data_IF_949684368312
#
_entry.id   IF_949684368312
#
_cell.length_a   1.000
_cell.length_b   1.000
_cell.length_c   1.000
_cell.angle_alpha   90.00
_cell.angle_beta   90.00
_cell.angle_gamma   90.00
#
_symmetry.space_group_name_H-M   'P 1'
#
loop_
_entity.id
_entity.type
_entity.pdbx_description
1 polymer ?
#
# COMPACT_ATOMS: atom_id res chain seq x y z
N UNK A 1 8.64 8.01 -22.47
CA UNK A 1 7.88 6.92 -22.09
C UNK A 1 6.56 6.68 -22.80
N UNK A 2 6.65 4.87 -23.14
CA UNK A 2 5.81 4.40 -23.79
C UNK A 2 4.57 4.21 -23.03
N UNK A 3 3.31 4.19 -22.93
CA UNK A 3 2.03 4.40 -22.20
C UNK A 3 1.50 3.44 -22.30
N UNK A 4 1.45 2.77 -23.26
CA UNK A 4 1.11 1.70 -23.51
C UNK A 4 1.90 0.27 -23.26
N UNK A 5 2.94 0.44 -23.04
CA UNK A 5 4.00 -0.85 -22.29
C UNK A 5 3.73 -0.80 -20.74
N UNK A 6 3.00 1.04 -20.19
CA UNK A 6 3.12 0.79 -18.81
C UNK A 6 1.97 0.08 -18.19
N UNK A 7 0.97 0.37 -19.34
CA UNK A 7 -0.70 0.12 -18.99
C UNK A 7 -0.22 -1.68 -19.12
N UNK A 8 0.14 -2.80 -19.95
CA UNK A 8 0.42 -3.45 -20.14
C UNK A 8 1.02 -3.92 -19.59
N UNK A 9 2.42 -3.98 -18.59
CA UNK A 9 2.94 -4.05 -17.55
C UNK A 9 2.48 -4.40 -16.38
N UNK A 10 1.30 -3.18 -16.05
CA UNK A 10 0.48 -2.99 -14.86
C UNK A 10 -0.73 -4.37 -15.00
N UNK A 11 -0.94 -4.52 -16.11
CA UNK A 11 -2.46 -5.61 -16.12
C UNK A 11 -1.50 -7.22 -16.31
N UNK A 12 -0.22 -7.34 -16.77
CA UNK A 12 0.09 -8.55 -16.45
C UNK A 12 0.64 -9.00 -14.96
N UNK A 13 1.44 -7.69 -13.95
CA UNK A 13 1.82 -7.56 -12.80
C UNK A 13 0.69 -8.03 -12.12
N UNK A 14 -0.50 -7.86 -12.20
CA UNK A 14 -1.79 -8.40 -11.37
C UNK A 14 -2.37 -9.86 -11.73
N UNK A 15 -1.68 -10.79 -12.43
CA UNK A 15 -1.67 -11.71 -12.69
C UNK A 15 -3.19 -12.45 -13.43
N UNK A 16 -3.53 -11.76 -13.14
CA UNK A 16 -5.08 -12.07 -14.62
C UNK A 16 -5.28 -11.89 -15.96
N UNK A 17 -4.18 -11.08 -16.38
CA UNK A 17 -3.98 -10.82 -17.83
C UNK A 17 -2.70 -11.52 -18.24
N UNK A 18 -2.38 -11.73 -19.97
CA UNK A 18 -1.43 -11.91 -20.37
C UNK A 18 -1.72 -11.25 -21.83
N UNK A 19 -0.30 -10.08 -21.77
CA UNK A 19 -0.32 -9.78 -23.14
C UNK A 19 -0.02 -10.44 -24.63
N UNK A 20 -0.41 -10.09 -25.81
CA UNK A 20 -1.10 -10.92 -26.82
C UNK A 20 -0.37 -10.20 -27.80
N UNK A 21 0.54 -10.52 -28.47
CA UNK A 21 0.83 -9.23 -30.07
C UNK A 21 -0.08 -9.42 -30.82
N UNK A 22 -1.13 -8.37 -31.32
CA UNK A 22 -1.77 -8.35 -32.60
C UNK A 22 -1.70 -7.12 -32.87
N UNK A 23 -1.86 -6.89 -34.15
CA UNK A 23 -1.26 -5.87 -35.59
C UNK A 23 -3.42 -5.20 -36.00
N UNK A 24 -3.78 -5.27 -34.80
CA UNK A 24 -5.51 -4.92 -35.27
C UNK A 24 -5.94 -3.20 -35.06
N UNK A 25 -4.67 -2.43 -34.62
CA UNK A 25 -4.76 -0.82 -34.17
C UNK A 25 -5.05 -0.40 -35.72
N UNK A 26 -6.31 0.35 -35.62
CA UNK A 26 -6.37 1.65 -36.71
C UNK A 26 -6.61 2.85 -36.63
N UNK A 27 -7.00 3.82 -37.25
CA UNK A 27 -6.89 4.72 -37.05
C UNK A 27 -7.85 5.72 -35.68
N UNK A 28 -7.79 6.41 -35.17
CA UNK A 28 -8.55 5.94 -33.34
C UNK A 28 -9.99 6.65 -34.26
N UNK A 29 -10.80 6.75 -35.19
CA UNK A 29 -11.54 7.49 -35.38
C UNK A 29 -12.67 6.13 -36.13
N UNK A 30 -11.54 4.60 -36.20
CA UNK A 30 -12.18 3.89 -36.56
C UNK A 30 -12.19 2.21 -35.69
N UNK A 31 -12.90 1.19 -35.97
CA UNK A 31 -13.38 0.21 -35.62
C UNK A 31 -11.74 -0.41 -35.71
N UNK A 32 -11.46 -1.26 -35.13
CA UNK A 32 -9.76 -2.33 -35.01
C UNK A 32 -10.64 -3.43 -36.55
N UNK A 33 -9.30 -4.03 -36.62
CA UNK A 33 -9.12 -5.34 -37.12
C UNK A 33 -10.30 -5.99 -36.87
N UNK A 34 -10.78 -6.59 -36.30
CA UNK A 34 -12.27 -7.23 -35.42
C UNK A 34 -11.61 -8.87 -36.20
N UNK A 35 -11.35 -8.80 -37.24
CA UNK A 35 -10.54 -10.13 -37.79
C UNK A 35 -8.78 -10.34 -37.23
N UNK A 36 -8.27 -9.92 -37.51
CA UNK A 36 -7.03 -9.98 -36.92
C UNK A 36 -7.20 -10.32 -35.38
N UNK A 37 -8.21 -9.50 -34.52
CA UNK A 37 -8.30 -9.39 -33.05
C UNK A 37 -8.98 -11.03 -33.11
N UNK A 38 -9.83 -12.05 -33.79
CA UNK A 38 -10.67 -13.07 -33.87
C UNK A 38 -9.18 -14.27 -34.03
N UNK A 39 -8.67 -14.06 -34.77
CA UNK A 39 -7.68 -14.93 -35.52
C UNK A 39 -6.09 -15.09 -34.00
N UNK A 40 -5.75 -13.73 -33.60
CA UNK A 40 -5.17 -14.05 -32.39
C UNK A 40 -5.75 -14.66 -30.80
N UNK A 41 -7.63 -14.75 -31.12
CA UNK A 41 -7.95 -15.27 -29.76
C UNK A 41 -7.86 -14.41 -28.58
N UNK A 42 -8.00 -12.91 -29.00
CA UNK A 42 -7.67 -12.07 -27.61
C UNK A 42 -8.96 -11.43 -26.67
N UNK A 43 -9.59 -11.98 -25.67
CA UNK A 43 -10.31 -11.24 -24.85
C UNK A 43 -10.68 -10.14 -24.93
N UNK A 44 -9.98 -9.02 -24.80
CA UNK A 44 -10.19 -7.32 -24.46
C UNK A 44 -9.13 -7.22 -25.13
N UNK A 45 -9.46 -5.79 -26.20
CA UNK A 45 -8.30 -5.20 -26.73
C UNK A 45 -8.43 -3.18 -26.52
N UNK A 46 -7.37 -3.29 -26.58
CA UNK A 46 -7.26 -1.29 -26.16
C UNK A 46 -6.34 -0.56 -26.89
N UNK A 47 -6.65 0.15 -27.60
CA UNK A 47 -5.87 1.21 -28.29
C UNK A 47 -5.94 2.79 -27.52
N UNK A 48 -5.37 3.43 -28.23
CA UNK A 48 -4.87 4.79 -27.85
C UNK A 48 -3.68 5.89 -28.68
N UNK A 49 -4.03 7.17 -28.00
CA UNK A 49 -2.76 8.30 -28.45
C UNK A 49 -2.47 8.64 -27.52
N UNK A 50 -1.32 9.28 -27.72
CA UNK A 50 -0.93 10.63 -26.75
C UNK A 50 -0.62 11.67 -27.47
N UNK A 51 -1.28 12.91 -27.38
CA UNK A 51 -1.09 13.97 -28.52
C UNK A 51 -0.70 14.93 -27.68
N UNK A 52 0.55 16.04 -28.03
CA UNK A 52 1.16 16.74 -27.46
C UNK A 52 -0.10 18.16 -28.14
N UNK A 53 -0.75 18.97 -26.97
CA UNK A 53 -1.46 20.18 -26.93
C UNK A 53 -0.50 21.35 -26.91
N UNK A 54 -1.15 22.46 -27.70
CA UNK A 54 -0.28 23.89 -28.16
C UNK A 54 0.17 24.10 -26.92
N UNK A 55 -0.90 24.14 -25.66
CA UNK A 55 -0.38 24.79 -24.26
C UNK A 55 0.94 23.88 -23.40
N UNK A 56 1.60 22.86 -24.48
CA UNK A 56 2.31 21.79 -23.79
C UNK A 56 1.82 20.79 -23.00
N UNK A 57 0.51 20.97 -22.88
CA UNK A 57 0.05 19.52 -22.07
C UNK A 57 0.26 18.22 -23.53
N UNK A 58 -0.13 16.98 -22.61
CA UNK A 58 -0.95 16.19 -23.33
C UNK A 58 -2.12 15.92 -23.39
N UNK A 59 -2.52 15.08 -24.30
CA UNK A 59 -4.27 14.87 -24.71
C UNK A 59 -3.71 13.05 -24.85
N UNK A 60 -4.27 12.56 -23.93
CA UNK A 60 -4.13 11.16 -23.76
C UNK A 60 -5.59 10.26 -23.66
N UNK A 61 -5.59 9.58 -24.95
CA UNK A 61 -6.79 9.05 -25.02
C UNK A 61 -6.72 7.43 -25.46
N UNK A 62 -8.00 7.09 -24.83
CA UNK A 62 -7.77 4.75 -24.84
C UNK A 62 -9.01 4.60 -25.08
N UNK A 63 -9.54 3.33 -25.88
CA UNK A 63 -10.77 3.20 -26.01
C UNK A 63 -10.25 1.52 -25.83
N UNK A 64 -10.92 1.10 -25.03
CA UNK A 64 -11.18 -0.47 -24.84
C UNK A 64 -12.24 -1.75 -25.51
N UNK A 65 -12.01 -2.20 -25.92
CA UNK A 65 -12.68 -3.08 -26.94
C UNK A 65 -13.44 -4.47 -26.74
N UNK A 66 -14.18 -5.09 -27.09
CA UNK A 66 -14.73 -6.64 -26.32
C UNK A 66 -14.93 -7.26 -28.26
N UNK A 67 -13.99 -8.32 -28.35
CA UNK A 67 -13.29 -8.66 -29.65
C UNK A 67 -14.79 -9.98 -30.00
N UNK A 68 -15.49 -10.17 -29.05
CA UNK A 68 -16.13 -11.05 -29.56
C UNK A 68 -17.63 -10.85 -29.66
N UNK A 69 -18.14 -9.51 -28.81
CA UNK A 69 -19.00 -8.93 -29.45
C UNK A 69 -18.91 -7.58 -30.58
N UNK A 70 -17.61 -7.57 -30.66
CA UNK A 70 -16.97 -6.19 -31.35
C UNK A 70 -17.61 -5.06 -31.40
N UNK A 71 -17.39 -4.60 -30.40
CA UNK A 71 -18.16 -3.54 -29.64
C UNK A 71 -16.84 -2.77 -28.66
N UNK A 72 -17.45 -1.13 -28.64
CA UNK A 72 -16.21 -0.74 -27.56
C UNK A 72 -17.13 -0.62 -26.84
N UNK A 73 -16.28 -0.90 -25.39
CA UNK A 73 -16.90 -0.87 -23.83
C UNK A 73 -16.57 -0.10 -23.24
N UNK A 74 -15.41 0.82 -23.31
CA UNK A 74 -15.39 1.62 -22.58
C UNK A 74 -14.15 2.85 -23.20
N UNK A 75 -13.76 4.20 -22.98
CA UNK A 75 -13.36 5.07 -23.73
C UNK A 75 -13.13 5.87 -22.27
N UNK A 76 -12.16 6.98 -22.47
CA UNK A 76 -11.90 8.20 -22.03
C UNK A 76 -10.24 9.03 -22.35
N UNK A 77 -10.48 10.05 -22.40
CA UNK A 77 -9.91 11.21 -22.65
C UNK A 77 -9.02 12.04 -21.22
N UNK A 78 -7.99 12.40 -21.19
CA UNK A 78 -7.11 13.05 -19.98
C UNK A 78 -6.20 14.23 -20.94
N UNK A 79 -5.86 15.10 -19.82
CA UNK A 79 -5.34 16.21 -19.99
C UNK A 79 -4.11 15.74 -18.97
N UNK A 80 -3.05 15.83 -19.34
CA UNK A 80 -1.93 15.76 -18.54
C UNK A 80 -1.16 16.48 -18.86
N UNK A 81 -0.03 17.21 -17.83
CA UNK A 81 1.58 17.55 -18.01
C UNK A 81 2.58 16.23 -18.09
N UNK A 82 3.95 16.76 -19.11
CA UNK A 82 4.30 15.80 -19.21
C UNK A 82 4.96 14.64 -18.50
N UNK A 83 5.07 15.26 -17.02
CA UNK A 83 5.19 14.49 -15.81
C UNK A 83 4.52 13.85 -14.94
N UNK A 84 3.15 13.87 -15.38
CA UNK A 84 2.26 12.91 -14.97
C UNK A 84 1.99 11.98 -15.80
N UNK A 85 2.48 11.82 -17.17
CA UNK A 85 1.77 11.10 -18.48
C UNK A 85 1.88 9.50 -17.68
N UNK A 86 2.50 8.90 -16.98
CA UNK A 86 3.18 7.72 -15.87
C UNK A 86 1.91 7.34 -15.02
N UNK A 87 1.62 8.43 -14.49
CA UNK A 87 0.17 7.97 -13.44
C UNK A 87 -0.75 8.00 -14.26
N UNK A 88 -0.90 8.63 -15.60
CA UNK A 88 -2.51 8.27 -16.41
C UNK A 88 -2.27 6.90 -16.94
N UNK A 89 -1.08 6.68 -17.49
CA UNK A 89 -0.80 4.73 -17.66
C UNK A 89 -1.38 4.32 -16.97
N UNK A 90 -0.82 4.46 -15.07
CA UNK A 90 -1.44 3.61 -14.05
C UNK A 90 -3.31 3.99 -14.10
N UNK A 91 -3.84 5.23 -14.21
CA UNK A 91 -4.95 5.60 -13.98
C UNK A 91 -5.84 4.52 -15.06
N UNK A 92 -5.41 4.85 -16.64
CA UNK A 92 -5.93 3.64 -17.56
C UNK A 92 -5.65 1.98 -17.37
N UNK A 93 -5.15 1.51 -17.20
CA UNK A 93 -4.68 0.62 -16.22
C UNK A 93 -5.78 -0.33 -15.28
N UNK A 94 -5.64 0.76 -13.97
CA UNK A 94 -6.41 0.38 -13.28
C UNK A 94 -8.01 0.87 -13.85
N UNK A 95 -8.87 1.39 -14.51
CA UNK A 95 -9.66 1.34 -15.48
C UNK A 95 -10.34 0.13 -16.22
N UNK A 96 -8.85 0.07 -17.33
CA UNK A 96 -9.24 -1.23 -18.20
C UNK A 96 -9.34 -2.90 -16.83
N UNK A 97 -8.36 -2.80 -15.87
CA UNK A 97 -8.86 -3.57 -14.83
C UNK A 97 -9.66 -3.82 -14.35
N UNK A 98 -10.57 -2.93 -13.66
CA UNK A 98 -12.27 -2.37 -13.15
C UNK A 98 -12.84 -3.00 -13.90
N UNK A 99 -12.94 -2.68 -15.50
CA UNK A 99 -13.85 -3.30 -16.74
C UNK A 99 -14.23 -4.59 -16.96
N UNK A 100 -13.10 -5.14 -17.07
CA UNK A 100 -12.49 -5.99 -16.87
C UNK A 100 -12.73 -7.24 -15.82
N UNK A 101 -12.28 -7.28 -14.92
CA UNK A 101 -12.58 -7.78 -13.20
C UNK A 101 -13.46 -7.65 -12.70
N UNK A 102 -14.63 -6.56 -12.38
CA UNK A 102 -15.33 -5.86 -11.81
C UNK A 102 -14.57 -5.29 -10.49
N UNK A 103 -13.95 -5.25 -10.11
CA UNK A 103 -12.96 -5.07 -8.78
C UNK A 103 -12.21 -3.70 -9.36
N UNK A 104 -11.69 -2.72 -8.21
CA UNK A 104 -11.00 -1.68 -8.88
C UNK A 104 -9.26 -1.97 -8.40
N UNK A 105 -8.75 -1.34 -9.63
CA UNK A 105 -7.29 -1.54 -9.66
C UNK A 105 -6.90 -0.72 -8.75
N UNK A 106 -5.69 -0.84 -8.29
CA UNK A 106 -4.50 -0.17 -7.84
C UNK A 106 -3.49 0.11 -8.50
N UNK A 107 -2.80 0.33 -9.37
CA UNK A 107 -2.24 1.02 -10.23
C UNK A 107 -1.40 1.76 -10.24
N UNK A 108 -2.51 3.04 -9.79
CA UNK A 108 -1.88 4.42 -9.86
C UNK A 108 -2.44 4.71 -8.05
N UNK A 109 -1.33 3.89 -7.57
CA UNK A 109 -1.06 3.90 -6.04
C UNK A 109 0.64 4.45 -5.84
N UNK A 110 0.86 5.04 -4.80
CA UNK A 110 2.18 4.77 -4.64
C UNK A 110 2.92 3.85 -3.28
N UNK A 111 3.74 3.43 -3.56
CA UNK A 111 4.35 2.70 -2.01
C UNK A 111 5.14 3.10 -1.56
N UNK A 112 5.69 3.26 -0.18
CA UNK A 112 6.65 3.93 1.10
C UNK A 112 7.29 3.45 1.37
N UNK A 113 8.46 2.90 1.25
CA UNK A 113 9.87 2.34 1.91
C UNK A 113 10.62 2.56 2.82
N UNK A 114 12.07 2.45 3.65
CA UNK A 114 12.53 2.39 3.97
C UNK A 114 14.06 2.35 3.18
N UNK A 115 14.55 2.82 3.11
CA UNK A 115 16.03 3.01 2.65
C UNK A 115 17.29 3.08 3.39
N UNK A 116 18.07 2.09 3.47
CA UNK A 116 19.46 2.41 3.84
C UNK A 116 20.35 2.15 2.88
N UNK A 117 21.19 3.31 2.83
CA UNK A 117 22.66 3.38 1.79
C UNK A 117 23.77 3.46 2.77
N UNK A 118 24.00 2.41 3.07
CA UNK A 118 25.48 2.64 3.91
C UNK A 118 25.50 3.08 5.67
N UNK A 119 26.49 3.40 6.16
CA UNK A 119 25.84 3.79 7.75
C UNK A 119 25.79 5.12 8.12
N UNK A 120 24.67 5.28 8.43
CA UNK A 120 24.13 6.33 9.14
C UNK A 120 23.45 7.08 7.67
N UNK A 121 23.18 6.55 7.14
CA UNK A 121 22.35 7.45 5.62
C UNK A 121 20.77 6.28 5.63
N UNK A 122 19.94 6.89 6.09
CA UNK A 122 18.67 6.06 6.16
C UNK A 122 17.52 6.99 5.31
N UNK A 123 16.50 6.42 4.38
CA UNK A 123 15.89 7.55 4.06
C UNK A 123 14.48 6.69 3.67
N UNK A 124 13.35 6.86 4.01
CA UNK A 124 11.63 7.14 3.60
C UNK A 124 12.09 7.33 2.19
N UNK A 125 11.01 6.83 1.23
CA UNK A 125 10.84 7.03 -0.25
C UNK A 125 9.68 6.64 -0.37
N UNK A 126 9.20 7.53 -1.25
CA UNK A 126 8.08 6.91 -2.17
C UNK A 126 8.49 6.85 -3.32
N UNK A 127 7.84 5.75 -4.44
CA UNK A 127 7.64 5.42 -5.33
C UNK A 127 6.30 5.30 -5.93
N UNK A 128 6.14 5.32 -7.37
CA UNK A 128 4.74 4.31 -7.98
C UNK A 128 5.18 2.75 -7.60
N UNK A 129 3.63 2.48 -7.63
CA UNK A 129 3.31 1.28 -7.26
C UNK A 129 3.88 0.17 -7.55
N UNK A 130 4.91 0.22 -9.01
CA UNK A 130 5.33 -0.55 -9.78
C UNK A 130 7.38 0.11 -9.47
N UNK A 131 7.41 0.21 -8.38
CA UNK A 131 8.76 1.10 -8.10
C UNK A 131 9.40 1.85 -8.97
N UNK A 132 8.87 2.62 -10.22
CA UNK A 132 9.34 3.64 -10.63
C UNK A 132 9.29 5.00 -10.06
N UNK A 133 10.27 5.50 -9.96
CA UNK A 133 10.33 7.03 -9.61
C UNK A 133 10.92 7.77 -8.16
N UNK A 134 11.47 6.59 -7.54
CA UNK A 134 11.68 6.92 -6.20
C UNK A 134 12.64 8.23 -5.80
N UNK A 135 11.17 8.89 -5.32
CA UNK A 135 11.35 9.75 -4.19
C UNK A 135 11.70 9.95 -3.12
N UNK A 136 12.69 10.76 -2.89
CA UNK A 136 13.02 11.22 -1.17
C UNK A 136 12.21 11.83 -0.70
N UNK A 137 11.61 11.22 0.54
CA UNK A 137 10.28 12.28 1.26
C UNK A 137 11.06 12.89 2.31
N UNK A 138 11.68 11.79 2.76
CA UNK A 138 12.53 12.19 4.27
C UNK A 138 14.05 11.50 4.01
N UNK A 139 14.76 12.42 4.49
CA UNK A 139 16.33 11.49 4.82
C UNK A 139 17.03 12.32 6.19
N UNK A 140 17.58 10.97 6.99
CA UNK A 140 18.16 10.99 8.22
C UNK A 140 19.27 10.06 8.77
N UNK A 141 19.79 10.45 9.80
CA UNK A 141 21.02 9.86 9.99
C UNK A 141 20.97 9.00 11.16
N UNK A 142 20.02 8.17 11.32
CA UNK A 142 19.68 7.62 12.19
C UNK A 142 18.75 6.38 11.68
N UNK A 143 18.36 5.03 12.51
CA UNK A 143 17.80 3.82 12.26
C UNK A 143 15.77 4.53 11.88
N UNK A 144 15.51 4.21 10.69
CA UNK A 144 13.88 4.31 10.44
C UNK A 144 13.58 3.10 10.79
N UNK A 145 12.43 2.69 11.27
CA UNK A 145 11.66 1.30 11.22
C UNK A 145 9.90 1.68 11.11
N UNK A 146 9.36 0.46 10.74
CA UNK A 146 7.49 0.61 10.95
C UNK A 146 7.02 2.40 10.46
N UNK A 147 6.73 2.06 9.31
CA UNK A 147 6.55 2.89 8.13
C UNK A 147 4.69 3.06 7.68
N UNK A 148 4.03 3.81 8.14
CA UNK A 148 2.37 3.96 7.70
C UNK A 148 1.76 4.90 6.85
N UNK A 149 1.31 4.91 6.26
CA UNK A 149 0.50 5.23 5.80
C UNK A 149 -0.60 6.25 6.13
N UNK A 150 -0.78 7.69 6.25
CA UNK A 150 -2.20 8.68 6.16
C UNK A 150 -2.87 8.07 5.31
N UNK A 151 -4.84 7.67 5.64
CA UNK A 151 -5.60 7.26 4.49
C UNK A 151 -5.54 8.07 3.29
N UNK A 152 -5.18 9.55 3.41
CA UNK A 152 -5.63 10.35 2.62
C UNK A 152 -4.24 10.41 1.82
N UNK A 153 -3.36 9.68 1.80
CA UNK A 153 -2.09 9.70 1.83
C UNK A 153 -0.60 10.93 1.25
N UNK A 154 -1.30 11.59 2.23
CA UNK A 154 -0.56 13.12 2.72
C UNK A 154 0.98 13.00 3.46
N UNK A 155 0.72 11.94 4.21
CA UNK A 155 1.37 11.84 5.99
C UNK A 155 1.43 10.47 5.85
N UNK A 156 2.96 10.25 6.31
CA UNK A 156 3.27 9.42 6.97
C UNK A 156 4.03 9.07 7.96
N UNK A 157 3.48 8.20 8.67
CA UNK A 157 3.96 8.01 10.47
C UNK A 157 4.98 6.54 10.06
N UNK A 158 6.17 7.25 11.71
CA UNK A 158 7.41 6.35 11.53
C UNK A 158 7.85 6.44 12.68
N UNK A 159 8.73 5.29 12.82
CA UNK A 159 9.16 5.18 14.08
C UNK A 159 11.00 5.73 13.92
N UNK A 160 11.50 6.66 14.63
CA UNK A 160 13.04 7.05 14.59
C UNK A 160 13.77 7.05 15.84
N UNK A 161 15.08 6.60 15.44
CA UNK A 161 16.05 6.43 16.63
C UNK A 161 16.68 8.11 16.88
N UNK A 162 16.47 9.14 16.00
CA UNK A 162 16.79 10.56 16.11
C UNK A 162 17.33 11.27 17.13
N UNK A 163 16.25 10.88 18.51
CA UNK A 163 16.45 11.36 19.45
C UNK A 163 17.16 10.12 20.62
N UNK A 164 17.61 9.53 20.44
CA UNK A 164 18.43 8.64 21.45
C UNK A 164 17.93 7.00 21.30
N UNK A 165 16.34 7.34 21.34
CA UNK A 165 15.22 5.90 21.80
C UNK A 165 14.38 5.89 20.46
N UNK A 166 13.80 4.56 20.50
CA UNK A 166 12.51 5.08 19.39
C UNK A 166 11.47 6.05 19.71
N UNK A 167 11.19 6.81 18.89
CA UNK A 167 10.09 7.71 19.28
C UNK A 167 9.07 7.55 17.55
N UNK A 168 7.90 8.34 17.98
CA UNK A 168 7.21 8.22 16.62
C UNK A 168 6.97 9.25 16.39
N UNK A 169 7.05 9.83 15.13
CA UNK A 169 7.32 11.10 14.29
C UNK A 169 5.75 10.76 13.25
N UNK A 170 5.38 11.64 12.53
CA UNK A 170 4.40 11.87 11.54
C UNK A 170 5.26 13.47 10.49
N UNK A 171 5.65 12.73 9.17
CA UNK A 171 6.30 13.67 8.28
C UNK A 171 4.79 14.14 7.22
N UNK A 172 4.87 14.98 6.96
CA UNK A 172 3.96 15.98 5.81
C UNK A 172 4.97 15.87 4.49
N UNK A 173 3.84 15.02 3.46
CA UNK A 173 4.90 15.08 2.60
C UNK A 173 4.71 15.94 1.51
N UNK A 174 3.46 16.82 2.00
CA UNK A 174 3.51 18.91 0.49
C UNK A 174 4.31 19.68 1.37
N UNK A 175 4.62 19.68 2.62
CA UNK A 175 4.84 20.47 3.37
C UNK A 175 6.65 20.57 4.01
N UNK A 176 6.71 19.12 3.90
CA UNK A 176 8.08 18.78 4.57
C UNK A 176 8.15 19.01 5.91
N UNK A 177 7.40 19.40 6.64
CA UNK A 177 6.97 19.26 8.12
C UNK A 177 6.70 17.93 8.95
N UNK A 178 7.71 18.02 10.01
CA UNK A 178 7.70 16.91 10.56
C UNK A 178 7.02 17.11 12.29
N UNK A 179 6.66 16.27 12.73
CA UNK A 179 6.08 16.25 14.50
C UNK A 179 6.12 15.21 15.08
N UNK A 180 6.55 15.46 16.49
CA UNK A 180 6.80 14.00 16.80
C UNK A 180 5.45 13.61 18.17
N UNK A 181 4.92 12.27 17.79
CA UNK A 181 3.63 12.42 18.31
C UNK A 181 3.46 11.47 19.58
N UNK A 182 4.35 10.65 19.63
CA UNK A 182 4.63 9.52 20.69
C UNK A 182 6.65 9.77 21.47
N UNK A 183 7.04 10.20 22.27
CA UNK A 183 7.78 10.12 23.00
C UNK A 183 8.44 10.09 24.60
N UNK A 184 7.63 9.03 24.75
CA UNK A 184 7.35 8.66 26.43
C UNK A 184 8.19 7.64 26.70
N UNK A 185 8.72 7.46 27.97
CA UNK A 185 9.47 6.34 28.95
C UNK A 185 9.60 5.58 27.56
N UNK A 186 10.62 4.47 27.24
CA UNK A 186 10.74 3.43 26.84
C UNK A 186 11.06 3.17 25.64
N UNK A 187 10.00 2.56 24.61
CA UNK A 187 9.71 2.08 23.52
C UNK A 187 8.64 2.66 23.03
N UNK A 188 8.56 3.73 22.00
CA UNK A 188 7.33 4.43 21.42
C UNK A 188 7.66 3.58 19.71
N UNK A 189 6.68 2.87 18.94
CA UNK A 189 7.29 2.38 17.96
C UNK A 189 5.60 1.83 17.14
N UNK A 190 5.79 1.57 15.96
CA UNK A 190 4.41 0.54 15.45
C UNK A 190 3.47 1.54 14.80
N UNK A 191 3.73 2.91 14.67
CA UNK A 191 2.37 3.63 14.44
C UNK A 191 1.39 2.95 13.30
N UNK A 192 0.00 2.73 13.43
CA UNK A 192 -0.69 2.18 12.33
C UNK A 192 -1.63 3.74 12.87
N UNK A 193 -2.49 4.39 11.32
CA UNK A 193 -3.59 5.18 10.98
C UNK A 193 -4.99 4.54 11.55
N UNK A 194 -5.38 5.44 11.65
CA UNK A 194 -7.00 4.45 12.16
C UNK A 194 -7.46 5.31 10.11
N UNK A 195 -8.76 4.40 10.02
CA UNK A 195 -8.62 4.86 8.13
C UNK A 195 -9.50 6.11 8.13
N UNK A 196 -10.17 6.94 9.63
CA UNK A 196 -10.30 8.29 9.23
C UNK A 196 -9.31 9.17 9.13
N UNK A 197 -7.94 8.53 9.62
CA UNK A 197 -6.59 9.29 10.00
C UNK A 197 -6.56 10.47 10.98
N UNK A 198 -7.97 10.08 11.89
CA UNK A 198 -7.58 11.33 13.12
C UNK A 198 -6.91 10.40 14.44
N UNK A 199 -6.83 9.02 14.34
CA UNK A 199 -5.91 7.86 15.63
C UNK A 199 -5.05 7.86 15.11
N UNK A 200 -3.92 7.67 15.52
CA UNK A 200 -2.98 6.80 15.29
C UNK A 200 -2.79 5.60 16.68
N UNK A 201 -2.93 4.35 16.66
CA UNK A 201 -2.44 3.13 17.34
C UNK A 201 -1.30 2.96 17.91
N UNK A 202 -0.09 3.16 18.26
CA UNK A 202 1.42 3.00 18.82
C UNK A 202 1.04 1.95 20.06
N UNK A 203 2.83 1.09 19.63
CA UNK A 203 3.00 0.44 20.93
C UNK A 203 4.32 1.27 22.00
N UNK A 204 3.32 1.41 23.12
CA UNK A 204 4.42 1.88 23.93
C UNK A 204 4.57 0.84 25.04
N UNK A 205 6.10 0.92 25.83
CA UNK A 205 6.00 0.50 26.71
C UNK A 205 6.14 1.27 27.98
N UNK A 206 5.44 1.99 27.98
CA UNK A 206 6.05 3.40 29.30
C UNK A 206 5.59 3.14 30.66
N UNK A 207 4.12 2.00 30.65
CA UNK A 207 4.27 1.86 32.27
C UNK A 207 4.81 0.17 32.27
N UNK A 208 5.85 -0.55 31.71
CA UNK A 208 5.88 -1.71 31.84
C UNK A 208 6.32 -2.71 30.66
N UNK A 209 5.41 -3.53 30.58
CA UNK A 209 5.64 -4.31 28.82
C UNK A 209 4.47 -3.51 27.94
N UNK A 210 5.11 -4.08 27.09
CA UNK A 210 4.81 -3.44 25.41
C UNK A 210 2.87 -3.40 25.51
N UNK A 211 2.51 -1.84 25.17
CA UNK A 211 0.96 -2.20 25.35
C UNK A 211 0.73 -1.78 23.83
N UNK A 212 -0.60 -1.72 23.64
CA UNK A 212 -1.28 -0.73 22.13
C UNK A 212 -1.96 0.24 22.98
N UNK A 213 -1.64 1.56 22.60
CA UNK A 213 -2.05 3.09 23.10
C UNK A 213 -2.82 3.61 21.88
N UNK A 214 -3.91 4.67 21.92
CA UNK A 214 -4.27 5.00 20.98
C UNK A 214 -4.06 6.81 21.18
N UNK A 215 -3.80 7.47 20.41
CA UNK A 215 -3.58 8.66 20.66
C UNK A 215 -3.97 9.77 19.29
N UNK A 216 -5.18 10.77 19.47
CA UNK A 216 -4.84 11.55 17.98
C UNK A 216 -3.75 11.91 17.17
N UNK A 217 -3.69 11.89 16.35
CA UNK A 217 -2.37 12.82 14.94
C UNK A 217 -1.50 13.88 16.00
N UNK A 218 -2.09 14.47 16.25
CA UNK A 218 -1.11 15.71 17.35
C UNK A 218 -0.71 14.98 18.70
N UNK A 219 -0.94 13.94 18.84
CA UNK A 219 -0.17 13.26 19.83
C UNK A 219 -0.57 13.56 21.54
N UNK A 220 -2.22 14.00 21.51
CA UNK A 220 -3.23 14.18 22.58
C UNK A 220 -3.82 12.97 22.84
N UNK A 221 -4.58 13.02 23.59
CA UNK A 221 -5.39 12.09 24.34
C UNK A 221 -5.32 10.72 24.21
N UNK A 222 -4.09 10.42 24.63
CA UNK A 222 -3.44 9.37 25.09
C UNK A 222 -4.24 8.47 26.03
N UNK A 223 -4.83 7.15 25.37
CA UNK A 223 -5.66 5.95 25.91
C UNK A 223 -4.60 4.66 25.83
N UNK A 224 -4.53 4.03 26.48
CA UNK A 224 -4.56 2.48 26.69
C UNK A 224 -5.52 1.37 25.99
N UNK A 225 -5.10 0.81 25.38
CA UNK A 225 -5.85 -0.19 24.53
C UNK A 225 -5.92 -1.42 25.01
N UNK A 226 -4.50 -2.04 25.01
CA UNK A 226 -4.29 -3.44 25.28
C UNK A 226 -4.20 -3.71 26.48
N UNK A 227 -4.39 -4.72 27.55
CA UNK A 227 -4.04 -4.60 28.56
C UNK A 227 -3.55 -5.94 29.21
N UNK A 228 -3.20 -6.33 30.27
CA UNK A 228 -2.27 -7.27 30.77
C UNK A 228 -1.01 -7.89 30.86
N UNK A 229 -0.29 -8.93 30.78
CA UNK A 229 1.16 -9.07 31.54
C UNK A 229 2.21 -9.35 30.08
N UNK A 230 0.95 -9.45 28.53
CA UNK A 230 1.70 -9.96 27.35
C UNK A 230 2.27 -8.74 26.69
N UNK A 231 2.89 -9.39 25.77
CA UNK A 231 3.97 -7.98 24.44
C UNK A 231 2.55 -7.72 23.71
N UNK A 232 2.23 -6.52 23.50
CA UNK A 232 1.17 -6.18 22.28
C UNK A 232 1.82 -5.33 21.80
N UNK A 233 1.86 -5.55 20.07
CA UNK A 233 2.68 -4.60 19.09
C UNK A 233 2.05 -5.02 17.96
N UNK A 234 2.87 -4.00 16.93
CA UNK A 234 2.87 -4.23 15.58
C UNK A 234 0.66 -3.97 15.05
N UNK A 235 0.07 -2.99 15.43
CA UNK A 235 -1.37 -2.93 15.21
C UNK A 235 -1.72 -2.40 13.98
N UNK A 236 -2.55 -2.83 13.02
CA UNK A 236 -2.95 -2.50 11.98
C UNK A 236 -4.62 -2.16 12.03
N UNK A 237 -5.28 -1.40 12.02
CA UNK A 237 -6.93 -0.86 11.53
C UNK A 237 -7.54 -1.99 10.53
N UNK A 238 -8.55 -2.32 11.04
CA UNK A 238 -9.90 -3.31 9.73
C UNK A 238 -10.05 -1.70 9.26
N UNK A 239 -10.41 -1.94 7.84
CA UNK A 239 -10.83 -0.90 6.85
C UNK A 239 -11.87 -0.10 7.24
N UNK A 240 -12.79 -0.50 8.01
CA UNK A 240 -13.98 0.08 8.28
C UNK A 240 -13.92 0.82 10.19
N UNK A 241 -12.64 0.49 10.33
CA UNK A 241 -12.25 1.08 11.94
C UNK A 241 -12.83 0.83 12.92
N UNK A 242 -13.76 -0.70 12.88
CA UNK A 242 -14.08 -1.30 14.17
C UNK A 242 -13.01 -2.11 15.12
N UNK A 243 -11.83 -2.71 14.13
CA UNK A 243 -11.26 -3.53 14.84
C UNK A 243 -9.85 -2.83 14.76
N UNK A 244 -8.58 -3.45 15.95
CA UNK A 244 -6.92 -3.21 15.65
C UNK A 244 -6.85 -5.01 15.39
N UNK A 245 -6.02 -5.32 14.67
CA UNK A 245 -5.30 -6.63 14.53
C UNK A 245 -4.05 -5.98 15.01
N UNK A 246 -3.06 -6.90 16.02
CA UNK A 246 -1.96 -7.06 16.88
C UNK A 246 -1.24 -8.68 16.53
N UNK A 247 0.10 -8.07 16.70
CA UNK A 247 0.81 -9.44 17.48
C UNK A 247 0.55 -9.33 18.82
N UNK A 248 0.56 -10.68 19.24
CA UNK A 248 0.20 -10.77 21.05
C UNK A 248 0.68 -12.14 21.44
N UNK A 249 1.65 -12.36 22.02
CA UNK A 249 2.25 -13.35 22.99
C UNK A 249 1.27 -14.02 24.01
N UNK A 250 -0.04 -13.73 24.06
CA UNK A 250 -0.70 -13.92 25.45
C UNK A 250 -0.94 -15.26 25.74
N UNK A 251 -1.47 -16.01 24.28
CA UNK A 251 -1.63 -17.76 24.32
C UNK A 251 0.07 -17.99 23.97
N UNK A 252 1.20 -17.45 24.68
CA UNK A 252 2.39 -18.13 24.71
C UNK A 252 3.26 -17.99 23.68
N UNK A 253 3.12 -18.26 22.50
CA UNK A 253 3.82 -18.01 21.26
C UNK A 253 3.25 -16.61 20.52
N UNK A 254 3.95 -15.72 19.99
CA UNK A 254 3.04 -14.66 19.35
C UNK A 254 2.73 -15.30 18.26
N UNK A 255 1.32 -14.34 18.46
CA UNK A 255 -0.12 -14.91 17.43
C UNK A 255 -0.71 -13.51 17.09
N UNK A 256 -1.43 -13.30 15.82
CA UNK A 256 -2.17 -12.47 15.53
C UNK A 256 -3.66 -12.21 16.08
N UNK A 257 -3.79 -11.03 16.98
CA UNK A 257 -5.13 -11.04 17.88
C UNK A 257 -6.21 -9.92 16.94
N UNK A 258 -7.23 -10.15 17.10
CA UNK A 258 -8.06 -8.50 16.44
C UNK A 258 -8.92 -8.29 18.43
N UNK A 259 -9.17 -6.95 18.16
CA UNK A 259 -9.80 -6.51 19.35
C UNK A 259 -10.49 -5.24 18.89
N UNK A 260 -11.76 -4.98 19.64
CA UNK A 260 -12.64 -4.37 18.66
C UNK A 260 -12.33 -2.83 19.60
N UNK A 261 -12.38 -1.67 18.56
CA UNK A 261 -12.16 -0.34 19.05
C UNK A 261 -12.97 0.04 20.37
N UNK A 262 -14.19 -0.30 19.89
CA UNK A 262 -15.22 0.18 20.86
C UNK A 262 -14.65 -0.68 22.78
N UNK A 263 -14.10 -1.76 22.88
CA UNK A 263 -14.14 -2.72 23.91
C UNK A 263 -14.43 -3.46 23.97
N UNK A 264 -13.87 -4.69 24.28
CA UNK A 264 -14.09 -6.02 24.93
C UNK A 264 -12.88 -6.45 24.90
N UNK A 265 -12.99 -7.93 24.67
CA UNK A 265 -12.25 -8.95 24.64
C UNK A 265 -11.08 -9.20 23.24
N UNK A 266 -10.10 -9.65 23.63
CA UNK A 266 -9.17 -9.78 22.31
C UNK A 266 -9.69 -11.34 21.76
N UNK A 267 -9.50 -11.52 20.36
CA UNK A 267 -9.89 -12.69 19.67
C UNK A 267 -8.71 -13.02 19.11
N UNK A 268 -7.89 -14.37 18.99
CA UNK A 268 -6.64 -14.73 18.28
C UNK A 268 -7.86 -15.23 16.52
N UNK A 269 -6.68 -14.71 16.02
CA UNK A 269 -7.01 -14.91 14.50
C UNK A 269 -5.75 -16.01 13.84
N UNK A 270 -4.89 -15.72 14.18
CA UNK A 270 -4.02 -16.90 13.35
C UNK A 270 -3.73 -17.90 14.35
N UNK A 271 -3.56 -19.40 13.71
CA UNK A 271 -3.49 -20.91 14.53
C UNK A 271 -2.48 -21.43 14.35
N UNK A 272 -1.80 -22.62 14.53
CA UNK A 272 -0.44 -23.13 14.53
C UNK A 272 1.21 -23.20 15.23
N UNK A 273 1.29 -24.14 15.15
CA UNK A 273 2.68 -23.91 16.03
C UNK A 273 3.71 -22.65 15.58
N UNK A 274 3.53 -22.24 14.61
CA UNK A 274 4.72 -20.72 14.25
C UNK A 274 4.58 -19.85 14.70
N UNK A 275 4.99 -18.81 14.92
CA UNK A 275 5.07 -17.54 15.22
C UNK A 275 3.78 -16.54 13.85
N UNK A 276 3.00 -16.05 14.32
CA UNK A 276 2.72 -15.12 13.11
C UNK A 276 2.71 -13.57 13.99
N UNK A 277 3.37 -12.54 13.05
CA UNK A 277 3.66 -11.78 13.33
C UNK A 277 3.38 -10.44 12.25
N UNK A 278 3.53 -8.99 12.44
CA UNK A 278 3.01 -7.89 11.53
C UNK A 278 2.25 -8.03 10.83
N UNK A 279 0.39 -7.75 11.13
CA UNK A 279 -0.42 -8.63 10.61
C UNK A 279 -0.91 -7.07 9.36
N UNK A 280 -1.31 -7.07 8.26
CA UNK A 280 -1.60 -6.35 7.35
C UNK A 280 -3.12 -6.80 6.97
N UNK A 281 -4.14 -5.86 7.32
CA UNK A 281 -5.86 -5.90 6.47
C UNK A 281 -5.47 -5.22 5.35
N UNK A 282 -6.32 -6.95 4.45
CA UNK A 282 -7.26 -6.13 3.56
C UNK A 282 -7.87 -5.07 3.15
N UNK A 283 -7.78 -4.25 2.42
CA UNK A 283 -8.97 -2.98 2.18
C UNK A 283 -9.89 -3.26 1.95
N UNK A 284 -9.85 -4.53 0.68
CA UNK A 284 -11.39 -4.94 0.11
C UNK A 284 -11.78 -6.04 0.49
N UNK A 285 -11.32 -6.84 1.55
CA UNK A 285 -11.76 -8.05 2.15
C UNK A 285 -11.91 -8.23 3.29
N UNK A 286 -12.49 -9.55 4.16
CA UNK A 286 -12.14 -10.05 5.67
C UNK A 286 -10.42 -10.52 5.75
N UNK A 287 -9.75 -10.27 4.65
CA UNK A 287 -8.32 -11.43 4.26
C UNK A 287 -7.29 -10.67 5.54
N UNK A 288 -6.60 -10.99 6.33
CA UNK A 288 -5.30 -10.70 6.91
C UNK A 288 -4.10 -11.47 6.50
N UNK A 289 -3.44 -10.90 5.67
CA UNK A 289 -1.67 -11.25 5.44
C UNK A 289 -0.91 -11.01 6.84
N UNK A 290 -0.47 -11.54 7.15
CA UNK A 290 0.67 -11.99 8.64
C UNK A 290 2.07 -12.57 7.96
N UNK A 291 3.41 -12.66 8.47
CA UNK A 291 4.72 -12.85 8.46
C UNK A 291 4.27 -14.49 9.77
N UNK A 292 4.53 -15.68 8.66
CA UNK A 292 4.37 -17.16 9.58
C UNK A 292 5.95 -17.41 9.73
N UNK A 293 6.69 -17.61 11.19
CA UNK A 293 7.91 -18.18 11.36
C UNK A 293 8.14 -19.38 12.01
N UNK A 294 7.95 -20.42 10.79
CA UNK A 294 7.95 -21.50 10.91
C UNK A 294 9.72 -22.41 11.33
N UNK A 295 9.92 -22.93 12.74
CA UNK A 295 11.57 -23.49 12.44
C UNK A 295 11.51 -24.62 11.79
N UNK A 296 11.88 -25.26 10.63
CA UNK A 296 12.09 -26.29 10.55
C UNK A 296 13.49 -26.10 11.46
N UNK A 297 13.82 -27.65 12.28
CA UNK A 297 14.78 -27.72 12.76
C UNK A 297 15.16 -29.08 11.51
N UNK A 298 16.19 -28.82 10.78
CA UNK A 298 16.81 -29.89 10.33
C UNK A 298 17.52 -30.17 10.88
N UNK A 299 16.97 -31.83 11.47
CA UNK A 299 18.57 -32.47 11.95
C UNK A 299 19.53 -33.44 10.92
N UNK A 300 20.32 -32.63 10.60
CA UNK A 300 21.47 -33.45 10.08
C UNK A 300 21.39 -35.22 10.19
N UNK A 301 21.07 -36.14 9.37
CA UNK A 301 21.77 -37.39 9.68
C UNK A 301 22.91 -37.90 10.04
N UNK A 302 23.00 -38.38 11.31
CA UNK A 302 24.85 -38.72 12.08
C UNK A 302 25.47 -39.95 11.23
#
# INVERSE_FOLDING_TARGET
ENIAEIIGNDLVRSGFFRLVSCDAATALDKDPDWKALGTAGVGAFADGSVTRAADGRYEIKFRLFDPVKKQETDEASYISPKDDLRLYAHKIADRIFERLTGEKGDFATRIAYVSQQGKNNYAIMVADSDGYNPQVALRIRHPIISIDWSPNGRQIAYTSFETGKPTVWIHDLSTGKRRQVAAFRGNNSAPAFSPDGGTLAVALSKDGGTKIYLLDVNGQNLRQFTTGSSIDTEPAFSPDGKYIYFTSDRGGNPQIYRKPVAGGSAERISFGNAYAISPAVSPKNDQVAYIAVAYTHLTLPT
#
